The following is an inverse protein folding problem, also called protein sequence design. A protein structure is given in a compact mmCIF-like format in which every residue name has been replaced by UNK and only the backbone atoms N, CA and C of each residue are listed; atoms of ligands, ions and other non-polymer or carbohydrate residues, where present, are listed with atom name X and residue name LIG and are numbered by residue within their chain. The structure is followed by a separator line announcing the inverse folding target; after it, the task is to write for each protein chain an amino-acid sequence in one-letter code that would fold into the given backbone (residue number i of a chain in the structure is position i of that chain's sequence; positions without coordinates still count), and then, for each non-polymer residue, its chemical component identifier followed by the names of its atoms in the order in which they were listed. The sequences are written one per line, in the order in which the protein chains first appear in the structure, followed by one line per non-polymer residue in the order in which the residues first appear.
data_IF_956488780440
#
_entry.id   IF_956488780440
#
_cell.length_a   1.000
_cell.length_b   1.000
_cell.length_c   1.000
_cell.angle_alpha   90.00
_cell.angle_beta   90.00
_cell.angle_gamma   90.00
#
_symmetry.space_group_name_H-M   'P 1'
#
loop_
_entity.id
_entity.type
_entity.pdbx_description
1 polymer ?
#
# COMPACT_ATOMS: atom_id res chain seq x y z
N UNK A 1 -32.27 -4.29 -18.39
CA UNK A 1 -30.94 -4.04 -18.68
C UNK A 1 -30.18 -1.99 -18.83
N UNK A 2 -31.49 -1.44 -19.75
CA UNK A 2 -30.70 -0.14 -19.71
C UNK A 2 -30.90 0.75 -18.53
N UNK A 3 -32.08 0.45 -17.67
CA UNK A 3 -32.23 1.12 -17.16
C UNK A 3 -31.21 1.61 -15.89
N UNK A 4 -30.99 0.18 -15.02
CA UNK A 4 -29.90 0.28 -14.47
C UNK A 4 -28.31 0.58 -14.47
N UNK A 5 -28.39 0.55 -15.72
CA UNK A 5 -27.09 1.11 -16.34
C UNK A 5 -27.32 3.06 -16.45
N UNK A 6 -28.31 3.71 -16.82
CA UNK A 6 -29.02 4.85 -16.14
C UNK A 6 -28.59 5.52 -14.85
N UNK A 7 -29.36 4.57 -14.43
CA UNK A 7 -29.29 5.36 -12.21
C UNK A 7 -27.11 5.09 -12.53
N UNK A 8 -26.83 4.09 -12.20
CA UNK A 8 -25.24 3.69 -12.00
C UNK A 8 -24.49 5.02 -12.44
N UNK A 9 -24.86 5.67 -13.56
CA UNK A 9 -24.30 7.32 -14.82
C UNK A 9 -24.97 8.53 -13.45
N UNK A 10 -26.04 8.19 -13.30
CA UNK A 10 -26.49 9.72 -13.01
C UNK A 10 -26.26 9.91 -11.18
N UNK A 11 -26.22 8.68 -10.58
CA UNK A 11 -26.16 8.95 -9.14
C UNK A 11 -25.21 8.84 -8.68
N UNK A 12 -24.77 9.98 -7.98
CA UNK A 12 -23.08 10.29 -7.46
C UNK A 12 -22.58 9.45 -6.47
N UNK A 13 -23.85 8.47 -5.52
CA UNK A 13 -23.75 7.42 -4.55
C UNK A 13 -24.28 6.79 -4.91
N UNK A 14 -24.65 5.17 -4.73
CA UNK A 14 -24.98 3.99 -4.37
C UNK A 14 -26.19 4.36 -3.66
N UNK A 15 -27.65 3.59 -3.96
CA UNK A 15 -28.55 3.59 -2.90
C UNK A 15 -28.61 2.08 -1.82
N UNK A 16 -27.55 1.55 -1.75
CA UNK A 16 -27.07 0.63 -0.60
C UNK A 16 -26.39 1.52 0.45
N UNK A 17 -25.34 2.28 0.11
CA UNK A 17 -24.68 2.72 0.73
C UNK A 17 -25.46 3.80 1.50
N UNK A 18 -25.91 4.82 0.64
CA UNK A 18 -26.90 5.96 1.30
C UNK A 18 -27.52 5.53 2.19
N UNK A 19 -28.38 4.66 1.98
CA UNK A 19 -29.43 4.64 2.73
C UNK A 19 -28.83 3.49 4.23
N UNK A 20 -27.90 3.12 4.23
CA UNK A 20 -27.16 2.88 5.88
C UNK A 20 -26.66 3.94 6.29
N UNK A 21 -26.28 4.73 5.43
CA UNK A 21 -25.64 5.97 6.15
C UNK A 21 -26.56 6.88 7.00
N UNK A 22 -27.68 7.29 6.21
CA UNK A 22 -28.95 7.65 6.89
C UNK A 22 -29.52 7.18 8.02
N UNK A 23 -29.43 5.93 8.39
CA UNK A 23 -29.87 5.22 9.65
C UNK A 23 -28.82 4.84 10.55
N UNK A 24 -27.52 6.27 10.57
CA UNK A 24 -27.37 5.90 12.26
C UNK A 24 -25.71 4.63 11.86
N UNK A 25 -25.92 4.02 11.30
CA UNK A 25 -25.31 2.33 11.25
C UNK A 25 -24.25 2.99 10.36
N UNK A 26 -22.74 3.34 11.50
CA UNK A 26 -21.41 2.99 11.04
C UNK A 26 -21.43 1.64 10.13
N UNK A 27 -21.20 1.68 8.79
CA UNK A 27 -20.28 0.45 7.86
C UNK A 27 -18.83 0.73 7.90
N UNK A 28 -18.69 -0.24 8.94
CA UNK A 28 -17.54 0.05 9.41
C UNK A 28 -16.70 -0.63 7.88
N UNK A 29 -16.47 -0.22 6.74
CA UNK A 29 -15.59 -0.44 5.71
C UNK A 29 -15.18 -2.14 5.56
N UNK A 30 -15.87 -2.60 4.84
CA UNK A 30 -16.03 -4.31 4.51
C UNK A 30 -15.25 -4.03 3.41
N UNK A 31 -14.53 -2.80 2.77
CA UNK A 31 -13.63 -2.91 1.65
C UNK A 31 -12.54 -1.96 1.87
N UNK A 32 -11.76 -1.86 2.61
CA UNK A 32 -10.57 -1.49 3.47
C UNK A 32 -9.18 -2.75 2.56
N UNK A 33 -8.56 -2.41 1.43
CA UNK A 33 -7.21 -3.11 1.14
C UNK A 33 -6.50 -3.00 2.36
N UNK A 34 -5.62 -4.58 2.66
CA UNK A 34 -4.81 -3.87 4.17
C UNK A 34 -3.30 -4.05 2.88
N UNK A 35 -2.47 -2.58 2.99
CA UNK A 35 -1.91 -2.61 2.27
C UNK A 35 -0.13 -3.48 2.20
N UNK A 36 -0.16 -4.00 3.06
CA UNK A 36 0.60 -5.17 3.46
C UNK A 36 0.75 -6.23 2.29
N UNK A 37 -0.15 -6.49 1.91
CA UNK A 37 -0.62 -7.70 0.82
C UNK A 37 -0.82 -7.43 -0.83
N UNK A 38 -0.48 -5.82 -0.72
CA UNK A 38 -0.43 -4.90 -2.22
C UNK A 38 0.89 -4.57 -2.50
N UNK A 39 1.50 -3.78 -1.36
CA UNK A 39 2.59 -3.14 -1.71
C UNK A 39 3.43 -3.63 -1.66
N UNK A 40 4.93 -3.81 -2.47
CA UNK A 40 6.25 -4.50 -2.03
C UNK A 40 7.19 -3.92 -1.21
N UNK A 41 8.29 -4.29 -1.46
CA UNK A 41 9.45 -3.46 -0.05
C UNK A 41 9.56 -2.54 -1.11
N UNK A 42 10.13 -2.44 -2.20
CA UNK A 42 10.70 -1.59 -3.09
C UNK A 42 9.85 -0.32 -3.31
N UNK A 43 8.61 -0.40 -3.17
CA UNK A 43 7.62 0.33 -3.07
C UNK A 43 7.77 1.42 -1.87
N UNK A 44 8.43 0.95 -0.57
CA UNK A 44 8.29 1.36 0.11
C UNK A 44 10.11 1.64 1.01
N UNK A 45 10.78 0.92 0.44
CA UNK A 45 12.15 1.05 1.04
C UNK A 45 13.19 2.39 1.01
N UNK A 46 13.78 2.65 1.75
CA UNK A 46 14.81 3.95 1.63
C UNK A 46 16.17 3.66 1.04
N UNK A 47 16.53 4.62 0.10
CA UNK A 47 17.85 3.78 -0.30
C UNK A 47 19.22 4.28 0.26
N UNK A 48 20.30 3.37 -0.63
CA UNK A 48 21.29 3.05 1.20
C UNK A 48 21.77 4.04 1.27
N UNK A 49 21.96 4.96 2.10
CA UNK A 49 22.80 6.32 2.53
C UNK A 49 24.35 6.29 2.38
N UNK A 50 24.85 4.81 1.62
CA UNK A 50 26.68 5.03 1.26
C UNK A 50 26.04 3.52 0.79
N UNK A 51 27.36 3.25 -0.27
CA UNK A 51 27.44 1.55 -1.20
C UNK A 51 28.00 0.91 -0.57
N UNK A 52 28.46 1.18 0.79
CA UNK A 52 29.94 0.36 1.19
C UNK A 52 29.41 0.20 2.61
N UNK A 53 28.69 -0.88 2.80
CA UNK A 53 28.58 -1.37 4.49
C UNK A 53 27.69 -2.89 3.89
N UNK A 54 27.62 -3.22 3.05
CA UNK A 54 26.90 -4.77 2.51
C UNK A 54 27.80 -6.01 2.21
N UNK A 55 29.21 -6.20 3.28
CA UNK A 55 29.34 -7.51 3.25
C UNK A 55 28.43 -8.10 4.53
N UNK A 56 27.48 -9.26 4.03
CA UNK A 56 26.57 -9.57 4.58
C UNK A 56 27.59 -11.20 5.19
N UNK A 57 28.21 -10.68 6.51
CA UNK A 57 28.46 -11.37 7.30
C UNK A 57 27.28 -12.32 7.66
N UNK A 58 27.56 -14.03 8.22
CA UNK A 58 26.20 -14.62 8.68
C UNK A 58 25.83 -13.67 9.93
N UNK A 59 24.45 -13.04 9.44
CA UNK A 59 23.48 -12.60 10.24
C UNK A 59 23.48 -11.15 9.86
N UNK A 60 22.40 -10.68 9.12
CA UNK A 60 21.44 -10.94 9.77
C UNK A 60 20.29 -11.07 9.05
N UNK A 61 18.85 -11.42 9.00
CA UNK A 61 17.82 -11.56 8.02
C UNK A 61 17.64 -10.03 7.12
N UNK A 62 17.39 -10.82 5.76
CA UNK A 62 17.01 -9.54 4.53
C UNK A 62 15.73 -9.68 3.94
N UNK A 63 15.49 -8.79 3.85
CA UNK A 63 14.11 -8.26 2.68
C UNK A 63 14.33 -8.47 1.47
N UNK A 64 13.60 -8.81 0.60
CA UNK A 64 13.63 -8.41 -0.83
C UNK A 64 13.35 -7.53 -1.73
N UNK A 65 13.74 -6.70 -2.74
CA UNK A 65 13.14 -5.91 -3.27
C UNK A 65 11.56 -6.27 -3.43
N UNK A 66 11.53 -7.01 -4.59
CA UNK A 66 9.99 -7.96 -5.24
C UNK A 66 9.16 -8.31 -4.16
N UNK A 67 9.79 -8.70 -2.80
CA UNK A 67 8.22 -9.35 -2.10
C UNK A 67 7.46 -8.52 -1.24
N UNK A 68 6.89 -8.62 -0.63
CA UNK A 68 5.22 -8.52 -0.19
C UNK A 68 5.82 -7.69 1.03
N UNK A 69 5.28 -6.57 1.81
CA UNK A 69 5.79 -5.72 2.67
C UNK A 69 5.18 -6.47 3.98
N UNK A 70 4.44 -7.57 3.88
CA UNK A 70 3.94 -8.69 4.59
C UNK A 70 4.81 -9.42 5.07
N UNK A 71 5.57 -10.35 3.72
CA UNK A 71 7.03 -10.93 4.47
C UNK A 71 7.98 -10.34 4.84
N UNK A 72 8.23 -8.71 4.62
CA UNK A 72 9.12 -8.26 5.29
C UNK A 72 9.07 -7.90 6.93
N UNK A 73 7.45 -7.64 6.53
CA UNK A 73 7.15 -7.14 8.34
C UNK A 73 6.85 -8.55 9.08
N UNK A 74 6.97 -10.03 8.55
CA UNK A 74 6.88 -10.81 9.33
C UNK A 74 8.70 -11.36 9.76
N UNK A 75 9.19 -11.07 8.49
CA UNK A 75 11.05 -11.37 9.18
C UNK A 75 11.29 -10.49 10.21
N UNK A 76 10.79 -8.97 10.08
CA UNK A 76 11.37 -8.41 10.91
C UNK A 76 10.26 -8.82 12.45
N UNK A 77 9.23 -9.21 12.98
CA UNK A 77 8.68 -9.77 14.09
C UNK A 77 9.02 -11.05 14.48
N UNK A 78 9.44 -12.08 13.37
CA UNK A 78 10.17 -13.43 13.87
C UNK A 78 11.76 -13.31 14.22
N UNK A 79 12.30 -12.45 13.79
CA UNK A 79 13.63 -11.79 14.14
C UNK A 79 14.18 -10.76 14.86
N UNK A 80 12.90 -9.82 15.47
CA UNK A 80 12.82 -8.62 16.30
C UNK A 80 13.70 -7.99 16.00
N UNK A 81 13.76 -7.57 14.12
CA UNK A 81 14.19 -6.88 14.06
C UNK A 81 13.74 -5.05 13.65
N UNK A 82 14.44 -4.43 14.14
CA UNK A 82 14.12 -2.88 13.85
C UNK A 82 13.89 -2.34 12.43
N UNK A 83 15.09 -3.04 11.90
CA UNK A 83 15.18 -2.55 10.36
C UNK A 83 15.85 -3.61 9.65
N UNK A 84 15.27 -4.09 8.17
CA UNK A 84 15.52 -5.00 7.44
C UNK A 84 16.81 -4.25 6.13
N UNK A 85 17.64 -4.82 5.46
CA UNK A 85 18.42 -4.61 4.99
C UNK A 85 17.66 -4.43 3.09
N UNK A 86 17.60 -4.27 2.28
CA UNK A 86 16.67 -5.07 1.21
C UNK A 86 17.59 -4.82 -0.07
N UNK A 87 17.88 -6.41 -0.05
CA UNK A 87 18.53 -7.03 -1.56
C UNK A 87 17.97 -7.25 -2.41
N UNK A 88 18.28 -7.14 -3.92
CA UNK A 88 18.06 -7.52 -4.91
C UNK A 88 17.82 -9.25 -5.30
N UNK A 89 16.69 -9.52 -5.48
CA UNK A 89 16.13 -10.81 -6.15
C UNK A 89 17.13 -11.58 -6.31
N UNK A 90 17.66 -11.38 -7.75
CA UNK A 90 18.88 -12.06 -8.33
C UNK A 90 20.05 -12.19 -7.66
N UNK A 91 20.18 -11.44 -6.53
CA UNK A 91 21.50 -11.29 -5.97
C UNK A 91 21.25 -10.76 -4.44
N UNK A 92 21.09 -11.94 -3.23
CA UNK A 92 21.38 -11.50 -1.65
C UNK A 92 22.42 -10.70 -1.31
N UNK A 93 23.53 -10.71 -1.75
CA UNK A 93 24.86 -9.86 -1.46
C UNK A 93 24.43 -8.09 -1.65
N UNK A 94 23.77 -7.89 -3.06
CA UNK A 94 23.38 -6.55 -3.57
C UNK A 94 22.41 -6.09 -1.98
N UNK A 95 22.85 -5.04 -1.77
CA UNK A 95 21.50 -4.54 -0.71
C UNK A 95 22.09 -3.15 -1.52
N UNK A 96 20.42 -2.68 -1.60
CA UNK A 96 19.99 -2.16 -2.76
C UNK A 96 19.07 -0.35 -1.95
N UNK A 97 18.59 -1.28 -0.47
CA UNK A 97 18.18 0.03 0.34
C UNK A 97 17.67 -0.97 1.42
N UNK A 98 17.01 -0.30 2.40
CA UNK A 98 16.53 -0.47 4.06
C UNK A 98 15.49 -0.45 4.11
N UNK A 99 14.57 -1.28 5.12
CA UNK A 99 13.41 -0.83 5.60
C UNK A 99 12.86 -1.08 7.29
N UNK A 100 12.19 -0.19 7.54
CA UNK A 100 11.84 0.15 8.76
C UNK A 100 10.51 0.04 9.19
N UNK A 101 9.99 -0.27 10.58
CA UNK A 101 8.89 -0.18 10.58
C UNK A 101 8.26 1.11 10.66
N UNK A 102 8.69 2.33 10.75
CA UNK A 102 8.01 3.44 10.80
C UNK A 102 7.78 3.70 9.03
N UNK A 103 8.96 3.59 8.45
CA UNK A 103 8.41 3.08 6.48
C UNK A 103 7.42 2.51 6.40
N UNK A 104 7.01 1.62 6.91
CA UNK A 104 5.52 0.30 6.65
C UNK A 104 4.65 1.35 6.93
N UNK A 105 4.56 1.53 8.95
CA UNK A 105 3.41 2.57 9.21
C UNK A 105 3.16 3.84 8.58
N UNK A 106 3.96 4.70 8.00
CA UNK A 106 3.98 5.44 6.74
C UNK A 106 3.03 5.18 5.79
N UNK A 107 3.42 3.92 5.11
CA UNK A 107 2.88 3.65 3.90
C UNK A 107 1.59 3.35 4.24
N UNK A 108 1.52 2.67 5.54
CA UNK A 108 -0.47 2.18 6.01
C UNK A 108 -1.12 3.55 6.44
N UNK A 109 -0.64 4.53 6.02
CA UNK A 109 -1.15 5.78 6.69
C UNK A 109 -1.41 6.74 5.31
N UNK A 110 -0.67 6.89 4.31
CA UNK A 110 -0.26 7.44 3.33
C UNK A 110 -1.61 6.54 2.45
N UNK A 111 -1.83 4.81 2.25
CA UNK A 111 -2.76 3.92 1.58
C UNK A 111 -3.98 4.70 2.07
N UNK A 112 -3.99 4.96 3.38
CA UNK A 112 -5.66 4.98 4.02
C UNK A 112 -6.10 6.44 3.55
N UNK A 113 -4.99 7.43 3.33
CA UNK A 113 -5.62 8.68 2.52
C UNK A 113 -5.92 8.89 1.15
N UNK A 114 -5.35 7.80 0.26
CA UNK A 114 -5.11 7.96 -0.99
C UNK A 114 -6.68 7.07 -1.47
N UNK A 115 -6.89 6.05 -0.40
CA UNK A 115 -8.44 5.72 -0.46
C UNK A 115 -9.43 6.31 -0.26
N UNK A 116 -9.42 7.29 0.69
CA UNK A 116 -9.79 8.65 1.15
C UNK A 116 -10.13 9.10 -0.03
N UNK A 117 -8.92 9.40 -0.77
CA UNK A 117 -9.11 10.81 -2.08
C UNK A 117 -9.77 10.05 -3.24
N UNK A 118 -9.54 9.05 -3.52
CA UNK A 118 -10.02 8.35 -4.67
C UNK A 118 -11.50 8.30 -4.90
N UNK A 119 -11.98 8.82 -4.21
CA UNK A 119 -13.59 8.81 -4.38
C UNK A 119 -14.04 10.28 -5.33
N UNK A 120 -12.98 10.52 -6.36
CA UNK A 120 -13.20 11.20 -7.49
C UNK A 120 -13.72 10.53 -8.51
N UNK A 121 -15.07 10.08 -8.36
CA UNK A 121 -15.85 9.69 -9.46
C UNK A 121 -15.57 9.73 -11.03
N UNK A 122 -14.64 8.91 -12.30
CA UNK A 122 -14.62 9.42 -13.22
C UNK A 122 -15.47 10.31 -14.05
N UNK A 123 -15.98 10.73 -13.20
CA UNK A 123 -16.75 12.26 -14.09
C UNK A 123 -15.95 13.53 -13.96
N UNK A 124 -15.52 13.22 -12.71
CA UNK A 124 -14.76 14.69 -12.47
C UNK A 124 -13.28 14.58 -13.56
N UNK A 125 -12.94 13.40 -13.34
CA UNK A 125 -11.35 13.49 -14.97
C UNK A 125 -12.08 13.98 -16.47
N UNK A 126 -13.44 12.98 -16.53
CA UNK A 126 -13.91 13.61 -18.19
C UNK A 126 -13.89 15.57 -17.87
N UNK A 127 -13.84 16.33 -17.13
CA UNK A 127 -14.16 17.71 -17.01
C UNK A 127 -12.71 18.31 -17.09
N UNK A 128 -11.96 17.65 -16.45
CA UNK A 128 -10.55 18.13 -16.88
C UNK A 128 -9.49 17.88 -17.77
N UNK A 129 -10.11 17.31 -18.94
CA UNK A 129 -9.52 17.14 -20.16
C UNK A 129 -9.17 18.74 -20.98
N UNK A 130 -7.81 19.15 -21.38
CA UNK A 130 -7.99 20.43 -22.12
C UNK A 130 -8.14 19.77 -23.70
N UNK A 131 -8.91 20.64 -24.37
CA UNK A 131 -9.68 20.80 -25.62
C UNK A 131 -8.43 20.22 -26.67
#
# INVERSE_FOLDING_TARGET
VTSAAITVLFMRRSILTEKLARRGRHLTREYGVNPLHVLRVEDVMEPPITRAAAGVGEGPVVAYSDELLETAMRKMLEHEAEVLPVAKADDPTQIIGYVDRGAILAAWVQHTRDEATKEGGWLVRLRKAPR
#
